data_IF_657097926912
#
_entry.id   IF_657097926912
#
_cell.length_a   1.000
_cell.length_b   1.000
_cell.length_c   1.000
_cell.angle_alpha   90.00
_cell.angle_beta   90.00
_cell.angle_gamma   90.00
#
_symmetry.space_group_name_H-M   'P 1'
#
loop_
_entity.id
_entity.type
_entity.pdbx_description
1 polymer ?
#
# COMPACT_ATOMS: atom_id res chain seq x y z
N UNK A 1 -11.43 9.45 -0.16
CA UNK A 1 -10.66 8.24 -0.16
C UNK A 1 -10.45 7.94 -1.40
N UNK A 2 -11.34 7.64 -2.21
CA UNK A 2 -10.63 7.19 -3.73
C UNK A 2 -10.52 8.29 -4.26
N UNK A 3 -10.54 9.01 -4.31
CA UNK A 3 -10.15 10.19 -5.27
C UNK A 3 -9.01 10.75 -4.67
N UNK A 4 -8.48 10.02 -3.48
CA UNK A 4 -7.12 11.05 -3.00
C UNK A 4 -5.55 10.78 -3.61
N UNK A 5 -4.87 12.00 -4.07
CA UNK A 5 -3.18 11.79 -4.55
C UNK A 5 -2.36 10.30 -4.13
N UNK A 6 -2.97 10.15 -2.57
CA UNK A 6 -2.89 9.11 -1.75
C UNK A 6 -3.25 7.95 -2.65
N UNK A 7 -4.48 7.41 -2.77
CA UNK A 7 -5.08 6.30 -3.45
C UNK A 7 -4.46 6.03 -4.52
N UNK A 8 -4.52 6.79 -5.43
CA UNK A 8 -4.33 7.11 -7.10
C UNK A 8 -2.74 6.61 -7.25
N UNK A 9 -2.20 6.98 -6.15
CA UNK A 9 -0.61 6.60 -6.29
C UNK A 9 -0.40 5.08 -5.86
N UNK A 10 -1.24 4.43 -5.16
CA UNK A 10 -0.90 3.10 -4.86
C UNK A 10 -0.69 2.13 -6.13
N UNK A 11 -0.22 1.25 -5.77
CA UNK A 11 0.35 -0.17 -6.41
C UNK A 11 -1.03 -1.15 -6.48
N UNK A 12 -1.26 -1.38 -7.97
CA UNK A 12 -2.59 -2.72 -7.61
C UNK A 12 -2.63 -3.59 -6.98
N UNK A 13 -1.74 -4.17 -6.49
CA UNK A 13 -0.71 -4.94 -5.18
C UNK A 13 -1.44 -4.10 -4.03
N UNK A 14 -1.12 -3.56 -3.82
CA UNK A 14 -1.17 -2.51 -2.64
C UNK A 14 -2.73 -2.59 -2.29
N UNK A 15 -3.71 -1.95 -3.77
CA UNK A 15 -5.16 -1.78 -3.58
C UNK A 15 -5.73 -3.56 -2.84
N UNK A 16 -5.02 -4.23 -3.82
CA UNK A 16 -5.67 -5.79 -2.98
C UNK A 16 -5.42 -5.89 -1.42
N UNK A 17 -4.47 -5.81 -1.06
CA UNK A 17 -3.93 -5.95 0.37
C UNK A 17 -5.23 -4.88 0.75
N UNK A 18 -5.18 -3.92 0.91
CA UNK A 18 -6.35 -2.44 1.10
C UNK A 18 -7.67 -3.00 1.42
N UNK A 19 -8.50 -3.39 0.20
CA UNK A 19 -9.09 -4.34 0.05
C UNK A 19 -9.81 -5.94 0.75
N UNK A 20 -8.75 -6.14 1.15
CA UNK A 20 -8.11 -7.62 2.05
C UNK A 20 -8.61 -7.10 3.24
N UNK A 21 -7.98 -6.12 3.73
CA UNK A 21 -7.93 -5.76 4.94
C UNK A 21 -9.56 -4.91 5.85
N UNK A 22 -9.89 -4.26 4.56
CA UNK A 22 -11.17 -3.67 4.66
C UNK A 22 -12.11 -4.35 4.70
N UNK A 23 -12.67 -5.82 4.12
CA UNK A 23 -13.18 -6.27 4.07
C UNK A 23 -13.48 -6.81 5.17
N UNK A 24 -12.34 -6.55 6.58
CA UNK A 24 -12.62 -7.56 7.75
C UNK A 24 -12.58 -6.45 8.81
N UNK A 25 -13.44 -4.74 8.36
CA UNK A 25 -13.25 -3.68 9.14
C UNK A 25 -15.47 -3.96 9.09
N UNK A 26 -15.68 -4.11 10.22
CA UNK A 26 -16.90 -4.19 10.52
C UNK A 26 -17.64 -3.03 11.05
N UNK A 27 -17.53 -1.80 10.36
CA UNK A 27 -17.47 -0.59 11.19
C UNK A 27 -17.19 -0.16 12.32
N UNK A 28 -16.26 -0.74 13.48
CA UNK A 28 -16.46 -0.43 14.54
C UNK A 28 -15.04 -0.80 15.24
N UNK A 29 -14.18 -1.79 14.62
CA UNK A 29 -12.90 -1.99 14.30
C UNK A 29 -12.17 -1.21 13.40
N UNK A 30 -10.43 -1.66 13.87
CA UNK A 30 -9.71 -0.37 13.21
C UNK A 30 -9.40 0.69 13.50
N UNK A 31 -9.55 0.44 14.96
CA UNK A 31 -8.94 2.10 15.78
C UNK A 31 -7.52 1.18 16.86
N UNK A 32 -6.62 2.37 17.22
CA UNK A 32 -5.38 0.77 18.22
C UNK A 32 -5.83 0.46 19.23
N UNK A 33 -6.82 0.64 20.17
CA UNK A 33 -7.62 -0.49 20.65
C UNK A 33 -8.55 -1.11 20.44
N UNK A 34 -9.18 -1.42 19.03
CA UNK A 34 -9.65 -2.43 18.67
C UNK A 34 -9.12 -2.76 17.36
N UNK A 35 -8.38 -3.16 17.06
CA UNK A 35 -7.82 -3.38 15.47
C UNK A 35 -7.87 -4.11 14.45
N UNK A 36 -8.18 -3.96 13.25
CA UNK A 36 -8.29 -5.31 12.22
C UNK A 36 -7.11 -6.44 12.36
N UNK A 37 -8.15 -7.87 12.36
CA UNK A 37 -7.38 -9.00 12.65
C UNK A 37 -7.39 -9.37 10.90
N UNK A 38 -6.30 -9.22 10.70
CA UNK A 38 -5.71 -9.42 9.15
C UNK A 38 -4.79 -10.66 8.91
N UNK A 39 -4.47 -12.25 8.62
CA UNK A 39 -3.63 -13.03 8.26
C UNK A 39 -2.92 -12.52 7.18
N UNK A 40 -1.89 -12.81 6.71
CA UNK A 40 -1.16 -13.02 5.46
C UNK A 40 -1.73 -13.69 4.55
N UNK A 41 -2.28 -15.37 4.96
CA UNK A 41 -3.04 -15.93 4.45
C UNK A 41 -4.33 -15.76 3.58
N UNK A 42 -5.38 -14.47 4.67
CA UNK A 42 -6.52 -13.97 4.22
C UNK A 42 -5.80 -13.22 2.79
N UNK A 43 -4.89 -12.33 2.48
CA UNK A 43 -4.07 -12.00 1.65
C UNK A 43 -3.52 -12.37 0.55
N UNK A 44 -3.52 -14.18 0.09
CA UNK A 44 -2.81 -14.46 -0.55
C UNK A 44 -2.74 -15.08 -1.93
N UNK A 45 -4.74 -14.35 -2.33
CA UNK A 45 -4.99 -14.54 -3.27
C UNK A 45 -4.62 -14.47 -5.20
N UNK A 46 -3.28 -15.44 -5.12
CA UNK A 46 -2.71 -15.64 -6.13
C UNK A 46 -1.20 -14.43 -6.01
N UNK A 47 -0.76 -13.90 -4.94
CA UNK A 47 -0.12 -13.06 -4.53
C UNK A 47 0.94 -13.89 -3.18
N UNK A 48 2.42 -13.20 -3.93
CA UNK A 48 3.52 -13.67 -3.26
C UNK A 48 3.26 -13.17 -1.59
N UNK A 49 3.96 -13.55 -0.75
CA UNK A 49 3.99 -12.77 0.84
C UNK A 49 4.99 -11.78 0.65
N UNK A 50 5.95 -11.67 0.14
CA UNK A 50 7.06 -10.91 -0.12
C UNK A 50 6.12 -9.42 -0.94
N UNK A 51 5.48 -9.80 -1.72
CA UNK A 51 4.27 -8.89 -2.34
C UNK A 51 3.21 -8.34 -1.57
N UNK A 52 2.47 -8.99 -1.07
CA UNK A 52 1.80 -8.68 0.28
C UNK A 52 2.79 -7.52 1.52
N UNK A 53 3.88 -8.09 1.49
CA UNK A 53 4.71 -7.55 2.42
C UNK A 53 5.07 -5.98 2.04
N UNK A 54 5.37 -5.93 0.59
CA UNK A 54 5.66 -4.49 -0.04
C UNK A 54 4.41 -3.67 0.01
N UNK A 55 3.30 -4.56 -0.02
CA UNK A 55 1.63 -4.04 -0.10
C UNK A 55 1.53 -2.96 1.25
N UNK A 56 1.53 -3.68 1.86
CA UNK A 56 1.45 -2.99 3.48
C UNK A 56 2.10 -1.76 4.15
N UNK A 57 3.59 -2.11 3.71
CA UNK A 57 4.40 -1.31 3.48
C UNK A 57 3.82 0.18 3.03
N UNK A 58 3.71 -0.28 1.62
CA UNK A 58 3.05 1.06 0.81
C UNK A 58 1.75 1.68 1.31
N UNK A 59 0.67 1.01 2.04
CA UNK A 59 -0.19 1.45 2.49
C UNK A 59 0.10 2.95 3.53
N UNK A 60 1.28 2.45 4.77
CA UNK A 60 1.48 2.28 5.59
C UNK A 60 2.24 3.96 5.61
N UNK A 61 3.20 3.93 3.91
CA UNK A 61 3.35 5.22 3.92
C UNK A 61 2.77 6.14 3.31
N UNK A 62 1.73 6.00 2.91
CA UNK A 62 0.51 6.47 2.39
C UNK A 62 -0.60 6.82 3.22
N UNK A 63 -0.46 6.31 4.36
CA UNK A 63 -0.87 6.76 5.60
C UNK A 63 -2.48 6.10 5.65
N UNK A 64 -2.70 5.31 4.94
CA UNK A 64 -4.04 4.63 4.83
C UNK A 64 -4.08 3.21 6.53
N UNK A 65 -2.94 2.77 6.91
CA UNK A 65 -3.02 1.94 7.65
C UNK A 65 -2.09 2.61 8.41
N UNK A 66 -1.83 1.29 9.89
CA UNK A 66 -0.41 1.17 10.73
C UNK A 66 -0.83 -0.09 11.32
N UNK A 67 0.61 -1.00 10.55
CA UNK A 67 0.66 -1.95 11.65
C UNK A 67 0.60 -2.11 13.12
N UNK A 68 -0.13 -2.58 13.77
CA UNK A 68 -0.39 -2.51 15.51
C UNK A 68 0.39 -3.74 16.03
N UNK A 69 0.51 -4.67 15.96
CA UNK A 69 0.88 -5.97 15.39
C UNK A 69 1.59 -6.84 14.46
N UNK A 70 2.99 -7.08 14.34
CA UNK A 70 3.46 -7.79 13.24
C UNK A 70 3.52 -9.19 13.56
N UNK A 71 2.57 -10.59 13.02
CA UNK A 71 2.40 -12.11 13.14
C UNK A 71 4.10 -12.96 13.17
N UNK A 72 4.71 -12.16 13.30
CA UNK A 72 6.35 -12.94 13.03
C UNK A 72 6.06 -13.84 11.71
N UNK A 73 6.81 -15.26 11.74
CA UNK A 73 6.91 -16.08 10.94
C UNK A 73 4.85 -16.81 10.74
N UNK A 74 4.32 -15.99 10.98
CA UNK A 74 2.82 -16.41 10.03
C UNK A 74 2.19 -17.49 12.02
N UNK A 75 2.82 -17.32 12.75
CA UNK A 75 2.52 -17.75 14.44
C UNK A 75 1.45 -16.78 14.99
N UNK A 76 1.21 -15.33 14.72
CA UNK A 76 -0.10 -14.97 15.14
C UNK A 76 -0.38 -13.47 13.93
N UNK A 77 -1.76 -13.61 13.68
CA UNK A 77 -2.46 -12.94 12.56
C UNK A 77 -1.76 -11.32 12.92
N UNK A 78 -1.65 -10.69 11.71
CA UNK A 78 -0.96 -9.26 11.68
C UNK A 78 -2.03 -8.48 11.90
N UNK A 79 -1.95 -7.03 13.04
CA UNK A 79 -3.16 -6.73 13.04
C UNK A 79 -3.13 -4.78 12.69
N UNK A 80 -3.86 -4.31 12.51
CA UNK A 80 -4.12 -2.91 11.73
C UNK A 80 -4.70 -2.01 12.13
N UNK A 81 -4.66 -0.93 12.54
CA UNK A 81 -5.66 0.93 13.00
C UNK A 81 -5.17 1.38 11.11
N UNK A 82 -6.92 1.43 11.00
CA UNK A 82 -7.31 2.30 10.30
C UNK A 82 -6.59 3.79 10.11
N UNK A 83 -5.66 4.33 8.97
CA UNK A 83 -5.40 6.02 9.34
C UNK A 83 -5.94 6.77 8.42
N UNK A 84 -6.34 7.58 8.15
CA UNK A 84 -6.97 9.02 7.44
C UNK A 84 -5.81 9.90 7.28
N UNK A 85 -4.52 9.91 7.49
CA UNK A 85 -3.82 10.93 7.31
C UNK A 85 -3.49 10.47 5.71
N UNK A 86 -3.97 9.52 5.19
CA UNK A 86 -4.15 9.74 3.45
C UNK A 86 -4.05 11.05 2.66
N UNK A 87 -5.00 12.15 2.90
CA UNK A 87 -5.48 13.66 2.92
C UNK A 87 -3.99 14.48 3.29
N UNK A 88 -3.31 14.13 3.57
CA UNK A 88 -2.08 14.94 4.36
C UNK A 88 -0.99 14.70 3.34
N UNK A 89 -0.97 13.38 2.76
CA UNK A 89 0.33 12.64 1.79
C UNK A 89 0.39 13.30 0.59
N UNK A 90 1.80 13.64 0.41
CA UNK A 90 2.16 14.48 -0.43
C UNK A 90 3.05 13.23 -1.58
N UNK A 91 2.89 13.54 -2.71
CA UNK A 91 3.83 13.02 -3.60
C UNK A 91 5.03 13.26 -4.01
N UNK A 92 6.36 12.55 -3.62
CA UNK A 92 7.49 13.03 -4.32
C UNK A 92 7.62 13.32 -5.50
N UNK A 93 7.68 14.86 -6.39
CA UNK A 93 7.53 15.10 -7.23
C UNK A 93 8.66 14.68 -8.41
N UNK A 94 9.57 14.40 -7.97
CA UNK A 94 10.37 14.01 -8.93
C UNK A 94 10.00 12.28 -9.25
N UNK A 95 9.18 11.65 -8.25
CA UNK A 95 9.28 9.92 -8.84
C UNK A 95 7.72 10.24 -9.98
N UNK A 96 6.58 11.42 -9.64
CA UNK A 96 5.31 11.28 -10.18
C UNK A 96 6.32 11.59 -11.70
N UNK A 97 6.91 12.73 -11.85
CA UNK A 97 7.50 12.95 -13.55
C UNK A 97 8.41 11.68 -14.04
N UNK A 98 9.04 10.77 -13.21
CA UNK A 98 9.56 9.77 -13.73
C UNK A 98 8.45 8.01 -14.28
N UNK A 99 7.75 8.34 -13.15
CA UNK A 99 6.45 7.32 -13.51
C UNK A 99 5.69 7.87 -14.64
N UNK A 100 5.45 9.37 -15.26
CA UNK A 100 4.55 9.66 -15.89
C UNK A 100 5.72 9.14 -17.41
N UNK A 101 6.86 9.46 -17.26
CA UNK A 101 7.60 9.10 -17.96
C UNK A 101 8.15 7.71 -18.79
N UNK A 102 7.79 6.70 -17.46
CA UNK A 102 7.54 5.42 -18.15
C UNK A 102 6.44 5.07 -18.39
N UNK A 103 5.71 5.36 -18.18
CA UNK A 103 3.51 5.62 -18.60
C UNK A 103 3.85 5.81 -19.79
N UNK A 104 4.11 6.86 -20.72
CA UNK A 104 3.92 7.43 -21.76
C UNK A 104 4.80 6.86 -22.73
N UNK A 105 5.11 5.74 -22.49
CA UNK A 105 6.44 4.96 -23.44
C UNK A 105 7.29 5.87 -24.15
N UNK A 106 7.83 7.21 -23.94
CA UNK A 106 9.15 7.64 -24.12
C UNK A 106 9.98 6.94 -23.60
N UNK A 107 10.50 6.00 -24.80
CA UNK A 107 11.75 5.88 -24.69
C UNK A 107 12.79 6.51 -24.52
N UNK A 108 13.93 6.58 -23.28
CA UNK A 108 15.12 7.48 -23.18
C UNK A 108 15.92 7.27 -23.99
N UNK A 109 15.74 8.07 -25.33
CA UNK A 109 16.62 7.62 -26.36
C UNK A 109 17.70 9.01 -26.31
N UNK A 110 17.43 9.59 -24.96
CA UNK A 110 18.65 10.58 -23.94
C UNK A 110 19.72 9.87 -23.31
N UNK A 111 20.31 9.08 -23.40
CA UNK A 111 21.74 8.22 -22.83
C UNK A 111 21.74 7.49 -23.73
N UNK A 112 22.59 7.79 -25.00
CA UNK A 112 23.37 7.52 -26.03
C UNK A 112 24.53 8.23 -26.32
N UNK A 113 25.77 7.97 -25.58
CA UNK A 113 27.21 8.72 -26.43
C UNK A 113 26.75 9.93 -26.66
N UNK A 114 27.54 10.81 -25.58
CA UNK A 114 28.49 11.87 -26.11
C UNK A 114 30.45 11.61 -25.78
N UNK A 115 30.89 11.34 -27.34
CA UNK A 115 32.21 11.40 -27.63
C UNK A 115 33.28 11.55 -26.79
#
# INVERSE_FOLDING_TARGET
>A
MVDSDAFNDLRPTSLVVLVSILRRHNGFNGTKDDPIICPYSAMKGGISTATIAKGIRDLEEHGFIKRIRYGGLMKQPNTYELLFTWHQWKPDKNERKLQKIKRSGLKSEAMGVLP
#
